data_IF_257619951010
#
_entry.id   IF_257619951010
#
_cell.length_a   1.000
_cell.length_b   1.000
_cell.length_c   1.000
_cell.angle_alpha   90.00
_cell.angle_beta   90.00
_cell.angle_gamma   90.00
#
_symmetry.space_group_name_H-M   'P 1'
#
loop_
_entity.id
_entity.type
_entity.pdbx_description
1 polymer ?
#
# COMPACT_ATOMS: atom_id res chain seq x y z
N UNK A 1 -21.31 6.01 -5.34
CA UNK A 1 -21.86 5.56 -4.20
C UNK A 1 -21.08 5.27 -3.18
N UNK A 2 -19.67 4.83 -3.34
CA UNK A 2 -18.70 4.75 -1.74
C UNK A 2 -17.69 5.94 -1.41
N UNK A 3 -17.81 6.57 -2.55
CA UNK A 3 -17.14 7.93 -2.38
C UNK A 3 -17.86 8.99 -1.57
N UNK A 4 -19.33 9.10 -1.68
CA UNK A 4 -20.42 9.57 -1.17
C UNK A 4 -20.50 9.41 0.19
N UNK A 5 -20.74 8.01 0.87
CA UNK A 5 -20.76 7.39 1.99
C UNK A 5 -19.54 7.32 2.63
N UNK A 6 -18.47 7.62 2.62
CA UNK A 6 -17.27 7.64 2.88
C UNK A 6 -16.51 8.56 3.42
N UNK A 7 -17.10 10.08 3.20
CA UNK A 7 -17.30 11.11 3.91
C UNK A 7 -15.40 11.73 4.18
N UNK A 8 -14.79 11.32 2.61
CA UNK A 8 -13.70 11.44 2.85
C UNK A 8 -13.74 12.81 1.71
N UNK A 9 -13.16 14.03 1.87
CA UNK A 9 -12.99 15.52 0.80
C UNK A 9 -12.40 15.25 -0.57
N UNK A 10 -12.64 15.79 -0.90
CA UNK A 10 -12.63 15.52 -2.75
C UNK A 10 -11.15 15.78 -3.35
N UNK A 11 -10.98 16.84 -2.09
CA UNK A 11 -9.27 16.83 -2.80
C UNK A 11 -8.15 15.83 -2.51
N UNK A 12 -8.65 15.08 -1.72
CA UNK A 12 -7.51 13.78 -1.81
C UNK A 12 -8.12 12.75 -2.89
N UNK A 13 -9.21 12.93 -3.72
CA UNK A 13 -9.05 12.03 -4.79
C UNK A 13 -8.42 13.16 -5.54
N UNK A 14 -8.94 14.29 -6.49
CA UNK A 14 -8.15 14.92 -7.26
C UNK A 14 -6.54 15.31 -6.81
N UNK A 15 -5.78 14.96 -5.83
CA UNK A 15 -4.27 15.46 -5.69
C UNK A 15 -4.12 13.68 -6.29
N UNK A 16 -4.30 12.42 -5.98
CA UNK A 16 -4.22 11.35 -6.74
C UNK A 16 -4.28 10.85 -7.90
N UNK A 17 -5.35 11.73 -8.75
CA UNK A 17 -5.66 12.35 -10.17
C UNK A 17 -4.39 12.62 -10.82
N UNK A 18 -4.40 13.97 -9.92
CA UNK A 18 -3.40 15.10 -10.35
C UNK A 18 -2.40 14.25 -10.73
N UNK A 19 -1.53 13.21 -10.12
CA UNK A 19 -0.41 12.82 -9.73
C UNK A 19 0.40 11.92 -10.74
N UNK A 20 -1.16 11.37 -11.41
CA UNK A 20 -0.97 9.81 -12.50
C UNK A 20 -2.04 10.65 -14.31
N UNK A 21 -2.10 12.05 -14.44
CA UNK A 21 -2.72 12.69 -15.07
C UNK A 21 -1.99 12.32 -16.30
N UNK A 22 -0.47 12.18 -16.08
CA UNK A 22 0.23 12.05 -17.53
C UNK A 22 0.12 10.40 -18.13
N UNK A 23 -0.22 9.48 -17.39
CA UNK A 23 -0.34 8.18 -17.65
C UNK A 23 -1.76 7.91 -18.27
N UNK A 24 -2.68 8.62 -17.49
CA UNK A 24 -4.15 8.75 -17.71
C UNK A 24 -4.43 9.01 -19.49
N UNK A 25 -3.46 10.49 -19.70
CA UNK A 25 -3.41 11.16 -21.17
C UNK A 25 -2.88 10.01 -21.90
N UNK A 26 -1.43 9.24 -21.61
CA UNK A 26 -1.14 8.63 -22.24
C UNK A 26 -2.26 6.90 -23.06
N UNK A 27 -2.78 6.34 -21.67
CA UNK A 27 -3.54 5.72 -22.27
C UNK A 27 -4.71 6.23 -23.14
N UNK A 28 -5.43 7.23 -23.11
CA UNK A 28 -6.41 7.77 -23.45
C UNK A 28 -6.18 7.65 -25.18
N UNK A 29 -4.75 8.73 -25.87
CA UNK A 29 -4.13 8.68 -26.59
C UNK A 29 -3.81 7.26 -27.50
N UNK A 30 -3.02 6.71 -26.60
CA UNK A 30 -3.15 5.55 -27.35
C UNK A 30 -4.49 4.43 -27.78
N UNK A 31 -5.27 4.48 -26.93
CA UNK A 31 -6.71 3.65 -27.22
C UNK A 31 -7.16 4.40 -28.52
N UNK A 32 -7.38 5.95 -28.68
CA UNK A 32 -7.55 6.39 -29.21
C UNK A 32 -6.95 6.04 -30.44
N UNK A 33 -5.64 6.23 -30.52
CA UNK A 33 -5.45 5.82 -32.00
C UNK A 33 -4.71 4.47 -32.40
N UNK A 34 -4.43 3.88 -31.17
CA UNK A 34 -3.89 1.85 -31.57
C UNK A 34 -4.93 1.14 -31.76
N UNK A 35 -6.42 1.48 -31.72
CA UNK A 35 -7.64 0.22 -31.69
C UNK A 35 -8.34 0.39 -32.95
N UNK A 36 -8.38 -0.86 -33.22
CA UNK A 36 -8.53 -1.03 -34.77
C UNK A 36 -10.11 -1.33 -34.51
N UNK A 37 -11.11 -0.83 -35.68
CA UNK A 37 -12.75 -0.96 -35.66
C UNK A 37 -13.05 0.00 -36.85
N UNK A 38 -14.26 -0.01 -36.34
CA UNK A 38 -15.27 1.13 -37.52
C UNK A 38 -14.70 2.62 -37.35
N UNK A 39 -14.07 3.04 -38.83
CA UNK A 39 -13.31 4.25 -38.85
C UNK A 39 -14.25 5.05 -38.82
N UNK A 40 -14.35 6.48 -38.29
CA UNK A 40 -15.41 7.59 -37.82
C UNK A 40 -14.73 8.21 -38.73
N UNK A 41 -13.68 8.60 -38.28
CA UNK A 41 -12.44 9.96 -39.47
C UNK A 41 -10.95 9.49 -39.65
N UNK A 42 -10.87 9.09 -41.01
CA UNK A 42 -9.60 8.72 -41.47
C UNK A 42 -9.11 10.02 -41.80
N UNK A 43 -7.84 10.42 -40.96
CA UNK A 43 -6.37 11.95 -41.32
C UNK A 43 -5.93 10.81 -41.38
N UNK A 44 -5.09 10.27 -42.40
CA UNK A 44 -3.69 9.36 -43.19
C UNK A 44 -3.73 8.28 -42.13
N UNK A 45 -2.16 8.01 -41.88
CA UNK A 45 -1.85 7.24 -40.71
C UNK A 45 -2.92 6.58 -39.65
N UNK A 46 -3.32 8.35 -38.88
CA UNK A 46 -4.13 8.30 -37.36
C UNK A 46 -5.55 7.70 -38.14
N UNK A 47 -6.13 6.76 -37.49
CA UNK A 47 -7.68 6.50 -37.87
C UNK A 47 -8.64 6.57 -36.51
N UNK A 48 -8.91 7.28 -36.27
CA UNK A 48 -10.00 7.71 -35.54
C UNK A 48 -11.31 6.71 -35.56
N UNK A 49 -11.14 5.39 -34.47
CA UNK A 49 -12.22 4.20 -34.46
C UNK A 49 -13.16 4.36 -33.55
N UNK A 50 -14.61 4.28 -33.48
CA UNK A 50 -15.64 4.29 -32.59
C UNK A 50 -15.08 3.85 -31.62
N UNK A 51 -14.41 1.99 -31.95
CA UNK A 51 -14.12 1.29 -30.43
C UNK A 51 -12.91 1.61 -29.64
N UNK A 52 -12.23 2.87 -30.79
CA UNK A 52 -11.15 3.64 -30.12
C UNK A 52 -11.70 4.27 -28.81
N UNK A 53 -12.59 5.03 -29.86
CA UNK A 53 -13.59 6.20 -28.31
C UNK A 53 -13.87 5.68 -27.28
N UNK A 54 -14.93 4.22 -27.54
CA UNK A 54 -15.47 3.69 -26.45
C UNK A 54 -14.36 3.07 -25.95
N UNK A 55 -13.36 2.47 -26.15
CA UNK A 55 -12.48 1.72 -25.62
C UNK A 55 -11.72 3.11 -24.75
N UNK A 56 -11.13 4.25 -24.89
CA UNK A 56 -10.53 5.20 -24.33
C UNK A 56 -11.56 5.77 -23.19
N UNK A 57 -12.43 5.73 -23.38
CA UNK A 57 -13.45 6.09 -22.16
C UNK A 57 -13.42 5.17 -21.20
N UNK A 58 -13.71 3.61 -21.42
CA UNK A 58 -13.87 2.88 -21.00
C UNK A 58 -12.21 2.30 -20.01
N UNK A 59 -11.24 2.23 -20.84
CA UNK A 59 -10.40 2.13 -19.66
C UNK A 59 -9.65 3.42 -19.10
N UNK A 60 -9.77 4.31 -19.39
CA UNK A 60 -9.83 5.60 -18.58
C UNK A 60 -10.66 5.41 -17.26
N UNK A 61 -11.80 5.16 -18.08
CA UNK A 61 -12.66 5.53 -16.27
C UNK A 61 -12.44 4.07 -15.31
N UNK A 62 -12.01 3.17 -16.14
CA UNK A 62 -11.17 1.83 -15.05
C UNK A 62 -10.35 2.54 -13.99
N UNK A 63 -9.31 3.05 -14.92
CA UNK A 63 -8.20 3.50 -14.20
C UNK A 63 -8.43 4.35 -12.88
N UNK A 64 -9.24 5.51 -13.38
CA UNK A 64 -10.30 6.38 -12.12
C UNK A 64 -10.55 5.89 -11.15
N UNK A 65 -11.39 4.70 -11.29
CA UNK A 65 -12.40 3.95 -10.79
C UNK A 65 -11.18 3.09 -9.99
N UNK A 66 -10.24 2.25 -10.17
CA UNK A 66 -8.94 2.05 -9.33
C UNK A 66 -8.36 2.51 -8.44
N UNK A 67 -8.14 3.79 -9.18
CA UNK A 67 -7.05 4.84 -8.45
C UNK A 67 -8.22 5.40 -6.77
N UNK A 68 -9.44 6.05 -7.65
CA UNK A 68 -10.23 6.07 -6.26
C UNK A 68 -10.56 4.88 -4.97
N UNK A 69 -10.54 3.72 -5.89
CA UNK A 69 -10.74 2.39 -4.93
C UNK A 69 -9.78 2.18 -3.95
N UNK A 70 -8.77 2.48 -4.73
CA UNK A 70 -7.33 2.55 -3.72
C UNK A 70 -6.88 3.44 -2.57
N UNK A 71 -7.11 4.90 -3.21
CA UNK A 71 -7.53 5.94 -2.30
C UNK A 71 -8.05 5.81 -0.87
N UNK A 72 -9.55 5.37 -1.23
CA UNK A 72 -10.24 5.04 -0.14
C UNK A 72 -9.30 4.45 0.64
N UNK A 73 -9.17 3.10 0.36
CA UNK A 73 -8.97 1.60 1.19
C UNK A 73 -7.36 2.39 1.73
N UNK A 74 -6.46 3.56 0.95
CA UNK A 74 -5.52 3.79 1.86
C UNK A 74 -6.16 5.30 2.91
N UNK A 75 -6.78 5.63 3.03
CA UNK A 75 -7.14 6.67 3.94
C UNK A 75 -8.19 5.45 5.06
N UNK A 76 -8.86 5.04 4.60
CA UNK A 76 -9.84 4.23 5.70
C UNK A 76 -9.22 3.18 6.52
N UNK A 77 -8.32 2.81 6.12
CA UNK A 77 -7.81 1.47 6.46
C UNK A 77 -6.14 1.74 7.47
N UNK A 78 -6.20 1.81 8.71
CA UNK A 78 -5.09 1.43 9.64
C UNK A 78 -4.17 0.19 8.67
N UNK A 79 -2.68 0.22 9.02
CA UNK A 79 -2.00 -0.75 8.69
C UNK A 79 -1.94 -2.14 9.44
N UNK A 80 -1.80 -1.58 10.90
CA UNK A 80 -2.13 -2.68 11.92
C UNK A 80 -3.29 -3.93 11.51
N UNK A 81 -4.14 -2.81 11.18
CA UNK A 81 -5.90 -3.61 10.83
C UNK A 81 -5.47 -4.51 9.52
N UNK A 82 -4.82 -4.28 8.37
CA UNK A 82 -4.02 -4.71 7.71
C UNK A 82 -3.53 -6.26 7.73
N UNK A 83 -2.53 -6.10 8.60
CA UNK A 83 -1.86 -7.13 9.33
C UNK A 83 -2.45 -7.94 9.99
N UNK A 84 -3.43 -7.59 10.84
CA UNK A 84 -3.77 -8.55 11.35
C UNK A 84 -5.46 -9.06 10.53
N UNK A 85 -6.05 -8.82 9.22
CA UNK A 85 -6.51 -9.43 7.93
C UNK A 85 -5.87 -9.92 7.78
N UNK A 86 -4.25 -10.06 7.16
CA UNK A 86 -3.68 -10.76 6.75
C UNK A 86 -3.71 -12.25 7.70
N UNK A 87 -3.27 -11.97 8.93
CA UNK A 87 -2.96 -13.47 10.07
C UNK A 87 -4.21 -14.03 10.01
N UNK A 88 -5.50 -13.32 10.14
CA UNK A 88 -6.96 -13.90 10.19
C UNK A 88 -7.33 -14.66 9.14
N UNK A 89 -6.63 -14.11 8.17
CA UNK A 89 -6.95 -14.83 6.21
C UNK A 89 -6.17 -16.40 6.38
N UNK A 90 -4.73 -16.29 6.88
CA UNK A 90 -4.22 -17.23 6.91
C UNK A 90 -4.51 -18.25 7.60
N UNK A 91 -5.28 -18.21 8.81
CA UNK A 91 -5.60 -18.79 9.75
C UNK A 91 -6.90 -20.15 9.37
N UNK A 92 -7.98 -18.89 8.34
CA UNK A 92 -9.02 -19.53 7.71
C UNK A 92 -8.57 -20.43 6.69
N UNK A 93 -7.28 -20.21 5.77
CA UNK A 93 -6.29 -21.08 4.63
C UNK A 93 -6.00 -22.44 5.61
N UNK A 94 -6.32 -22.22 6.40
CA UNK A 94 -5.98 -23.68 7.55
C UNK A 94 -4.68 -24.11 7.14
N UNK A 95 -3.17 -23.19 7.32
CA UNK A 95 -2.12 -22.78 7.19
C UNK A 95 -1.75 -23.25 8.77
N UNK A 96 -0.11 -23.89 8.90
CA UNK A 96 0.05 -23.92 10.14
C UNK A 96 -0.19 -22.68 11.05
N UNK A 97 -0.55 -23.30 12.17
CA UNK A 97 -1.45 -22.24 13.58
C UNK A 97 -0.14 -21.47 13.95
N UNK A 98 1.19 -22.14 14.13
CA UNK A 98 2.22 -21.43 14.78
C UNK A 98 2.92 -20.66 13.38
N UNK A 99 3.28 -21.04 12.19
CA UNK A 99 3.35 -19.97 11.13
C UNK A 99 2.30 -18.80 11.09
N UNK A 100 1.01 -19.03 10.82
CA UNK A 100 0.03 -17.59 11.17
C UNK A 100 0.08 -16.93 12.14
N UNK A 101 0.33 -17.21 13.18
CA UNK A 101 0.59 -16.31 14.34
C UNK A 101 2.23 -15.70 14.72
N UNK A 102 2.88 -16.42 14.01
CA UNK A 102 4.17 -15.73 14.17
C UNK A 102 5.05 -14.67 13.37
N UNK A 103 4.12 -15.17 12.04
CA UNK A 103 3.88 -14.52 10.72
C UNK A 103 3.47 -12.83 11.52
N UNK A 104 2.03 -13.23 12.18
CA UNK A 104 1.47 -11.67 12.59
C UNK A 104 1.93 -10.90 13.90
N UNK A 105 2.98 -11.76 14.60
CA UNK A 105 3.91 -10.67 15.51
C UNK A 105 5.04 -10.19 14.99
N UNK A 106 5.50 -10.82 13.77
CA UNK A 106 6.40 -10.30 13.25
C UNK A 106 6.01 -9.10 12.15
N UNK A 107 4.99 -9.18 11.81
CA UNK A 107 3.76 -7.71 11.23
C UNK A 107 3.56 -6.80 12.57
N UNK A 108 3.63 -7.22 13.35
CA UNK A 108 2.59 -5.91 14.70
C UNK A 108 4.33 -5.47 14.99
N UNK A 109 5.26 -6.04 15.43
CA UNK A 109 6.60 -5.74 15.37
C UNK A 109 7.10 -4.81 14.31
N UNK A 110 6.97 -5.05 13.35
CA UNK A 110 7.70 -4.18 12.27
C UNK A 110 7.00 -2.83 12.43
N UNK A 111 5.45 -2.79 12.03
CA UNK A 111 4.52 -1.83 12.55
C UNK A 111 5.25 -0.70 13.07
N UNK A 112 5.61 -1.41 14.44
CA UNK A 112 5.68 -0.50 15.49
C UNK A 112 7.16 0.02 15.86
N UNK A 113 7.71 -0.92 14.85
CA UNK A 113 9.63 -0.37 14.55
C UNK A 113 9.59 0.33 13.67
N UNK A 114 8.69 0.71 12.28
CA UNK A 114 8.61 1.77 11.36
C UNK A 114 9.07 2.80 12.14
N UNK A 115 8.03 3.50 12.92
CA UNK A 115 8.19 4.92 13.29
C UNK A 115 9.39 5.04 14.25
N UNK A 116 9.52 3.66 15.07
CA UNK A 116 10.78 4.20 16.19
C UNK A 116 12.10 4.20 15.30
N UNK A 117 12.45 3.60 14.27
CA UNK A 117 13.49 3.38 13.79
C UNK A 117 13.71 4.71 12.67
N UNK A 118 12.24 5.24 12.14
CA UNK A 118 12.49 6.86 11.45
C UNK A 118 12.88 7.75 12.29
N UNK A 119 12.33 7.98 13.46
CA UNK A 119 12.94 8.71 14.34
C UNK A 119 14.70 8.51 14.70
N UNK A 120 14.63 7.94 15.05
CA UNK A 120 16.51 7.22 14.95
C UNK A 120 17.12 7.41 13.95
N UNK A 121 17.09 6.92 12.85
CA UNK A 121 17.37 7.67 11.74
C UNK A 121 17.50 9.29 11.09
N UNK A 122 16.56 10.02 11.83
CA UNK A 122 16.15 11.49 11.49
C UNK A 122 17.37 11.95 12.62
N UNK A 123 17.51 11.57 14.32
CA UNK A 123 18.51 11.92 15.36
C UNK A 123 19.39 11.64 14.73
N UNK A 124 19.92 10.47 13.99
CA UNK A 124 21.38 9.53 13.52
C UNK A 124 21.57 10.43 12.65
N UNK A 125 21.17 11.69 11.80
CA UNK A 125 21.34 12.08 10.26
C UNK A 125 21.48 13.83 10.86
N UNK A 126 20.88 13.87 11.81
CA UNK A 126 21.26 15.03 13.02
C UNK A 126 22.47 14.98 12.86
N UNK A 127 22.66 14.25 13.88
CA UNK A 127 24.04 14.15 14.74
C UNK A 127 25.63 14.24 13.69
N UNK A 128 25.05 13.42 12.32
CA UNK A 128 26.31 13.74 11.42
C UNK A 128 26.66 14.47 10.90
N UNK A 129 25.34 15.71 10.40
CA UNK A 129 25.10 17.01 9.78
C UNK A 129 26.15 17.34 10.77
N UNK A 130 26.32 17.54 12.00
CA UNK A 130 26.80 18.34 12.97
C UNK A 130 28.11 18.04 12.87
N UNK A 131 28.74 16.51 12.32
CA UNK A 131 29.48 16.45 12.48
C UNK A 131 30.51 16.59 10.92
N UNK A 132 29.89 17.22 10.33
CA UNK A 132 30.04 17.47 8.50
C UNK A 132 30.02 16.45 7.75
N UNK A 133 28.90 15.71 8.07
CA UNK A 133 28.69 14.94 7.32
C UNK A 133 27.74 15.52 6.10
N UNK A 134 28.34 15.64 4.81
CA UNK A 134 27.35 16.27 3.58
C UNK A 134 26.14 15.02 2.76
N UNK A 135 24.89 15.38 2.91
CA UNK A 135 24.24 14.56 2.28
C UNK A 135 23.76 14.95 1.04
N UNK A 136 24.06 16.00 0.33
CA UNK A 136 23.15 16.92 -0.91
C UNK A 136 24.50 16.92 -1.81
N UNK A 137 25.91 16.45 -0.99
CA UNK A 137 26.87 16.98 -2.29
C UNK A 137 26.43 15.91 -3.39
N UNK A 138 27.12 16.88 -4.86
CA UNK A 138 26.70 16.40 -6.31
C UNK A 138 27.49 14.98 -6.34
N UNK A 139 28.56 14.78 -6.08
CA UNK A 139 29.51 13.51 -5.82
C UNK A 139 28.77 12.42 -5.58
N UNK A 140 28.29 11.50 -6.39
CA UNK A 140 27.90 10.46 -5.59
C UNK A 140 28.44 9.58 -4.80
N UNK A 141 29.99 9.39 -4.83
CA UNK A 141 30.71 8.50 -4.32
C UNK A 141 30.52 8.99 -2.94
N UNK A 142 30.87 10.43 -2.79
CA UNK A 142 30.60 11.07 -1.28
C UNK A 142 29.42 10.87 -0.67
N UNK A 143 28.28 11.03 -1.60
CA UNK A 143 26.96 11.45 -0.93
C UNK A 143 27.04 9.69 -0.42
N UNK A 144 27.10 8.56 -1.43
CA UNK A 144 27.15 6.95 -0.78
C UNK A 144 27.73 6.70 0.48
N UNK A 145 28.92 7.43 0.52
CA UNK A 145 29.43 6.97 2.08
C UNK A 145 29.34 8.06 3.08
N UNK A 146 28.50 9.17 2.58
CA UNK A 146 27.76 10.08 4.13
C UNK A 146 26.60 8.86 4.26
N UNK A 147 25.84 8.56 3.34
CA UNK A 147 24.46 7.61 3.66
C UNK A 147 24.91 6.57 4.72
N UNK A 148 26.50 5.90 4.25
CA UNK A 148 26.96 4.75 5.41
C UNK A 148 27.10 4.98 6.88
N UNK A 149 27.16 6.22 6.55
CA UNK A 149 27.37 6.66 8.11
C UNK A 149 26.27 6.94 9.23
N UNK A 150 24.82 6.77 8.17
CA UNK A 150 23.84 6.74 8.93
C UNK A 150 23.17 5.20 9.30
N UNK A 151 23.49 4.75 7.70
CA UNK A 151 22.69 2.88 7.50
C UNK A 151 23.62 2.22 8.55
N UNK A 152 25.02 2.22 9.30
CA UNK A 152 25.76 1.17 9.60
C UNK A 152 25.52 1.52 11.54
N UNK A 153 25.08 2.86 11.98
CA UNK A 153 24.39 2.61 12.91
C UNK A 153 23.56 2.13 13.37
N UNK A 154 22.13 2.42 12.39
CA UNK A 154 21.07 2.04 12.61
C UNK A 154 21.23 0.93 12.20
N UNK A 155 21.20 -0.04 11.78
CA UNK A 155 21.95 -1.69 12.00
C UNK A 155 22.05 -2.02 13.26
N UNK A 156 23.01 -1.52 13.77
CA UNK A 156 23.90 -1.56 15.00
C UNK A 156 22.61 -1.28 15.83
N UNK A 157 22.08 -0.71 15.73
CA UNK A 157 20.74 -0.11 16.55
C UNK A 157 20.07 -1.29 16.64
N UNK A 158 19.02 -1.41 15.12
CA UNK A 158 18.28 -2.10 14.95
C UNK A 158 18.34 -3.91 15.21
N UNK A 159 19.76 -4.41 15.65
CA UNK A 159 20.55 -5.44 16.13
C UNK A 159 20.14 -5.55 17.96
N UNK A 160 20.70 -4.54 18.22
CA UNK A 160 20.64 -4.35 19.47
C UNK A 160 18.92 -4.43 20.38
N UNK A 161 18.22 -3.94 19.13
CA UNK A 161 17.05 -3.64 19.78
C UNK A 161 15.80 -4.91 19.74
N UNK A 162 16.47 -5.86 19.10
CA UNK A 162 16.08 -7.10 18.56
C UNK A 162 16.40 -8.03 19.76
N UNK A 163 17.63 -8.46 20.09
CA UNK A 163 18.32 -8.56 21.04
C UNK A 163 17.55 -8.37 22.73
N UNK A 164 17.36 -6.73 22.93
CA UNK A 164 16.80 -6.53 23.90
C UNK A 164 15.07 -6.97 24.34
N UNK A 165 14.32 -7.03 22.92
CA UNK A 165 13.13 -7.17 22.55
C UNK A 165 13.33 -9.25 22.74
N UNK A 166 13.77 -9.85 22.09
CA UNK A 166 13.86 -11.41 22.93
C UNK A 166 14.19 -12.16 23.98
N UNK A 167 14.68 -10.83 24.82
CA UNK A 167 15.18 -10.87 26.07
C UNK A 167 13.86 -10.84 26.89
N UNK A 168 13.31 -9.67 26.52
CA UNK A 168 12.36 -9.43 27.13
C UNK A 168 10.84 -9.97 27.16
N UNK A 169 10.77 -10.95 25.55
CA UNK A 169 10.00 -11.69 25.24
C UNK A 169 9.84 -13.37 25.78
N UNK A 170 11.15 -13.93 26.14
CA UNK A 170 11.44 -14.95 26.85
C UNK A 170 11.05 -15.01 28.28
N UNK A 171 11.54 -13.37 28.92
CA UNK A 171 10.94 -13.16 30.36
C UNK A 171 9.54 -12.98 30.85
N UNK A 172 8.72 -12.98 29.24
CA UNK A 172 7.48 -12.97 29.68
C UNK A 172 6.83 -14.61 28.99
N UNK A 173 7.69 -15.77 28.99
CA UNK A 173 7.90 -16.76 28.72
C UNK A 173 6.67 -16.60 26.58
N UNK A 174 7.56 -16.13 26.29
CA UNK A 174 6.81 -16.11 25.14
C UNK A 174 7.37 -17.47 24.20
N UNK A 175 6.27 -18.02 23.67
CA UNK A 175 6.90 -19.17 22.31
C UNK A 175 6.84 -20.44 23.85
N UNK A 176 6.22 -20.27 24.32
CA UNK A 176 6.49 -21.68 25.70
C UNK A 176 5.15 -22.21 25.46
N UNK A 177 3.73 -21.75 25.33
CA UNK A 177 2.38 -22.12 25.38
C UNK A 177 1.48 -21.78 24.00
N UNK A 178 0.47 -23.00 23.80
CA UNK A 178 -0.06 -22.10 22.65
C UNK A 178 -1.15 -20.64 23.14
N UNK A 179 -1.25 -19.78 22.24
CA UNK A 179 -0.99 -18.54 22.34
C UNK A 179 -3.00 -18.21 21.78
N UNK A 180 -3.33 -17.47 22.90
CA UNK A 180 -4.65 -16.82 22.59
C UNK A 180 -4.57 -15.31 21.89
N UNK A 181 -5.36 -14.96 20.90
CA UNK A 181 -5.27 -14.08 19.95
C UNK A 181 -6.49 -12.71 20.93
N UNK A 182 -5.80 -12.39 21.57
CA UNK A 182 -6.45 -10.84 22.09
C UNK A 182 -7.42 -10.04 21.90
N UNK A 183 -7.09 -10.18 20.09
CA UNK A 183 -7.97 -8.71 18.94
C UNK A 183 -8.63 -9.71 18.16
N UNK A 184 -10.10 -9.98 18.93
CA UNK A 184 -11.22 -10.35 17.68
C UNK A 184 -11.76 -9.06 17.18
N UNK A 185 -11.44 -9.14 15.80
CA UNK A 185 -12.02 -8.21 15.23
C UNK A 185 -13.60 -8.88 15.13
N UNK A 186 -14.74 -8.33 15.61
CA UNK A 186 -15.96 -8.93 15.22
C UNK A 186 -16.35 -8.08 14.12
N UNK A 187 -17.21 -8.89 13.15
CA UNK A 187 -17.55 -8.27 12.01
C UNK A 187 -18.98 -7.67 12.09
N UNK A 188 -19.38 -6.36 12.30
CA UNK A 188 -20.78 -5.17 12.43
C UNK A 188 -21.24 -6.11 11.03
N UNK A 189 -22.26 -5.52 11.64
CA UNK A 189 -23.87 -5.35 10.09
C UNK A 189 -23.34 -4.92 9.35
N UNK A 190 -23.05 -3.60 9.25
CA UNK A 190 -22.50 -2.66 8.26
C UNK A 190 -21.11 -3.64 7.08
N UNK A 191 -20.22 -4.21 7.87
CA UNK A 191 -19.49 -5.19 7.13
C UNK A 191 -19.70 -6.14 6.57
N UNK A 192 -20.59 -7.10 6.79
CA UNK A 192 -21.44 -8.08 6.68
C UNK A 192 -22.24 -7.50 5.22
N UNK A 193 -23.08 -6.25 5.73
CA UNK A 193 -23.60 -5.97 3.96
C UNK A 193 -22.76 -5.34 2.89
N UNK A 194 -22.04 -4.40 3.79
CA UNK A 194 -20.54 -4.32 2.44
C UNK A 194 -19.84 -5.33 1.34
N UNK A 195 -19.80 -6.33 2.39
CA UNK A 195 -19.34 -7.79 1.59
C UNK A 195 -20.29 -7.93 0.47
N UNK A 196 -21.35 -8.48 1.12
CA UNK A 196 -22.60 -9.29 0.28
C UNK A 196 -22.88 -8.15 -1.02
N UNK A 197 -22.86 -6.82 -0.52
CA UNK A 197 -23.36 -5.97 -2.07
C UNK A 197 -22.12 -6.21 -2.66
N UNK A 198 -20.63 -6.04 -2.48
CA UNK A 198 -19.61 -6.12 -3.71
C UNK A 198 -19.67 -7.52 -3.92
N UNK A 199 -20.06 -8.43 -3.40
CA UNK A 199 -19.93 -10.15 -3.70
C UNK A 199 -21.05 -9.82 -4.93
N UNK A 200 -22.35 -9.20 -5.01
CA UNK A 200 -23.42 -9.27 -5.58
C UNK A 200 -22.72 -8.42 -7.30
N UNK A 201 -22.30 -7.35 -6.95
CA UNK A 201 -21.77 -6.63 -7.50
C UNK A 201 -20.60 -7.45 -8.62
N UNK A 202 -19.39 -8.09 -7.99
CA UNK A 202 -18.89 -9.02 -9.03
C UNK A 202 -19.83 -9.88 -9.62
N UNK A 203 -20.52 -10.39 -9.14
CA UNK A 203 -21.17 -11.79 -9.63
C UNK A 203 -22.45 -10.62 -11.14
N UNK A 204 -22.45 -10.22 -10.71
CA UNK A 204 -23.21 -9.21 -11.96
C UNK A 204 -22.21 -8.58 -13.17
N UNK A 205 -20.95 -8.41 -12.46
CA UNK A 205 -19.65 -8.41 -13.96
C UNK A 205 -19.38 -9.39 -14.34
N UNK A 206 -19.46 -10.42 -13.54
CA UNK A 206 -18.66 -12.48 -14.11
C UNK A 206 -19.71 -12.83 -15.08
N UNK A 207 -21.07 -12.39 -15.01
CA UNK A 207 -22.67 -12.74 -16.02
C UNK A 207 -22.70 -11.88 -16.82
N UNK A 208 -21.86 -11.27 -16.93
CA UNK A 208 -22.46 -9.92 -18.03
C UNK A 208 -21.12 -9.53 -19.01
#
# INVERSE_FOLDING_TARGET
>A
MLVYLSNIHIKHYLRSIRSIWLLLLMVFIFQLFFTPGRILLSMGKLSITFEGLVGAFTYSARIIGAIMFSTLLSCTTRPLSIAKGIESLMFKLKLPKKFSSDTGLVFSIALRFIPILSQEMENIMLSQKARGADFESRNLFRRIKSSLSVIIPLVVLALRKSEELAVAMDMRYYGRYERTICSKEKFGLSEKLFAFMSFLIVLSILFN
#
